data_IF_354025119142
#
_entry.id   IF_354025119142
#
_cell.length_a   1.000
_cell.length_b   1.000
_cell.length_c   1.000
_cell.angle_alpha   90.00
_cell.angle_beta   90.00
_cell.angle_gamma   90.00
#
_symmetry.space_group_name_H-M   'P 1'
#
loop_
_entity.id
_entity.type
_entity.pdbx_description
1 polymer ?
#
# COMPACT_ATOMS: atom_id res chain seq x y z
N UNK A 1 9.01 -18.70 -7.10
CA UNK A 1 9.82 -17.34 -6.67
C UNK A 1 11.15 -17.96 -6.47
N UNK A 2 12.05 -17.92 -7.56
CA UNK A 2 13.06 -18.79 -7.32
C UNK A 2 14.45 -17.92 -6.50
N UNK A 3 15.40 -18.27 -5.95
CA UNK A 3 16.63 -17.11 -6.15
C UNK A 3 17.33 -16.77 -7.19
N UNK A 4 17.18 -15.57 -7.56
CA UNK A 4 18.08 -14.71 -8.63
C UNK A 4 19.31 -15.35 -8.91
N UNK A 5 19.72 -15.26 -10.36
CA UNK A 5 21.11 -16.32 -10.67
C UNK A 5 22.46 -15.00 -10.03
N UNK A 6 23.39 -16.15 -9.17
CA UNK A 6 24.24 -15.18 -8.20
C UNK A 6 23.87 -15.41 -7.06
N UNK A 7 22.69 -15.30 -6.19
CA UNK A 7 22.36 -15.69 -4.74
C UNK A 7 22.48 -16.58 -4.26
N UNK A 8 22.58 -18.09 -4.75
CA UNK A 8 22.40 -19.12 -4.55
C UNK A 8 23.74 -19.27 -3.66
N UNK A 9 23.93 -19.35 -2.45
CA UNK A 9 25.00 -20.52 -1.86
C UNK A 9 24.89 -21.51 -1.69
N UNK A 10 26.16 -21.87 -0.99
CA UNK A 10 26.07 -23.25 -1.09
C UNK A 10 25.60 -23.20 0.49
N UNK A 11 24.67 -24.79 0.16
CA UNK A 11 23.51 -25.23 1.56
C UNK A 11 22.27 -23.81 1.56
N UNK A 12 21.87 -23.22 0.53
CA UNK A 12 20.51 -22.60 0.67
C UNK A 12 19.92 -22.75 -0.59
N UNK A 13 19.67 -23.94 -0.64
CA UNK A 13 18.55 -25.22 -1.33
C UNK A 13 17.10 -24.74 -0.64
N UNK A 14 16.25 -23.95 -1.65
CA UNK A 14 15.20 -23.68 -1.60
C UNK A 14 14.55 -22.22 -0.86
N UNK A 15 16.13 -21.38 -0.69
CA UNK A 15 15.71 -20.32 -0.12
C UNK A 15 14.87 -19.51 -1.37
N UNK A 16 13.92 -18.44 -1.06
CA UNK A 16 13.49 -17.75 -1.94
C UNK A 16 13.72 -16.36 -1.88
N UNK A 17 13.12 -15.39 -3.05
CA UNK A 17 13.67 -13.98 -2.62
C UNK A 17 12.37 -13.49 -1.87
N UNK A 18 12.42 -12.53 -0.64
CA UNK A 18 11.32 -11.86 -0.09
C UNK A 18 11.51 -10.74 -0.41
N UNK A 19 9.96 -10.20 -0.60
CA UNK A 19 9.97 -8.98 -1.41
C UNK A 19 9.63 -8.04 0.04
N UNK A 20 10.69 -6.64 0.13
CA UNK A 20 10.13 -6.21 1.19
C UNK A 20 9.17 -5.09 1.15
N UNK A 21 8.75 -4.76 -0.27
CA UNK A 21 8.30 -3.53 -0.90
C UNK A 21 7.55 -4.60 -1.52
N UNK A 22 6.35 -4.09 -1.83
CA UNK A 22 5.66 -4.20 -3.26
C UNK A 22 5.80 -3.53 -4.95
N UNK A 23 6.87 -5.13 -5.53
CA UNK A 23 7.14 -4.25 -6.55
C UNK A 23 5.83 -3.52 -8.05
N UNK A 24 6.26 -2.69 -8.49
CA UNK A 24 5.01 -1.89 -9.03
C UNK A 24 4.50 -2.80 -10.35
N UNK A 25 3.43 -3.11 -10.75
CA UNK A 25 2.86 -3.97 -11.94
C UNK A 25 2.83 -4.41 -11.66
N UNK A 26 3.17 -5.26 -10.27
CA UNK A 26 1.86 -6.61 -9.86
C UNK A 26 0.33 -5.97 -9.62
N UNK A 27 -0.30 -7.34 -9.95
CA UNK A 27 -1.91 -6.69 -9.12
C UNK A 27 -2.15 -6.59 -8.08
N UNK A 28 -1.21 -7.12 -6.68
CA UNK A 28 -1.63 -6.56 -4.90
C UNK A 28 -1.03 -5.40 -5.00
N UNK A 29 -0.06 -5.11 -5.75
CA UNK A 29 0.33 -3.36 -5.91
C UNK A 29 -0.46 -2.17 -5.40
N UNK A 30 -1.56 -2.16 -5.94
CA UNK A 30 -2.39 -0.77 -5.78
C UNK A 30 -2.57 -0.76 -4.25
N UNK A 31 -3.60 -2.41 -4.07
CA UNK A 31 -3.66 -2.85 -2.85
C UNK A 31 -3.31 -2.00 -1.29
N UNK A 32 -1.74 -2.71 -1.80
CA UNK A 32 -1.10 -2.52 -0.40
C UNK A 32 -0.49 -0.56 -0.21
N UNK A 33 -0.25 -0.18 -1.71
CA UNK A 33 -0.55 1.60 -1.90
C UNK A 33 -1.49 2.22 -1.46
N UNK A 34 -2.81 1.79 -1.58
CA UNK A 34 -3.97 1.91 -1.03
C UNK A 34 -3.79 1.72 0.49
N UNK A 35 -4.09 0.42 0.81
CA UNK A 35 -3.59 0.25 2.38
C UNK A 35 -3.00 1.54 2.78
N UNK A 36 -1.63 1.95 2.59
CA UNK A 36 -0.56 2.39 3.16
C UNK A 36 -1.26 3.82 3.10
N UNK A 37 -1.57 4.64 1.99
CA UNK A 37 -2.28 5.86 1.66
C UNK A 37 -3.56 5.94 2.92
N UNK A 38 -4.21 5.17 2.65
CA UNK A 38 -5.57 5.14 3.64
C UNK A 38 -4.97 5.47 4.90
N UNK A 39 -4.23 4.49 5.04
CA UNK A 39 -3.70 4.88 7.24
C UNK A 39 -3.34 6.49 6.90
N UNK A 40 -1.99 6.85 6.43
CA UNK A 40 -1.31 8.38 6.73
C UNK A 40 -2.60 8.95 6.36
N UNK A 41 -3.62 9.13 5.76
CA UNK A 41 -4.63 10.26 5.57
C UNK A 41 -5.09 10.01 6.53
N UNK A 42 -5.84 9.31 7.24
CA UNK A 42 -6.28 9.22 8.30
C UNK A 42 -5.82 9.75 9.44
N UNK A 43 -4.93 9.17 10.03
CA UNK A 43 -3.64 9.81 10.67
C UNK A 43 -3.93 11.70 10.42
N UNK A 44 -3.49 12.05 9.32
CA UNK A 44 -4.10 12.73 9.18
C UNK A 44 -4.98 14.05 9.74
N UNK A 45 -5.88 13.01 9.64
CA UNK A 45 -7.92 13.51 10.41
C UNK A 45 -8.55 13.90 9.42
N UNK A 46 -8.28 13.23 8.34
CA UNK A 46 -9.54 12.69 6.90
C UNK A 46 -10.32 11.24 7.47
N UNK A 47 -11.78 11.66 6.96
CA UNK A 47 -12.63 10.40 7.55
C UNK A 47 -12.74 9.73 6.03
N UNK A 48 -12.92 8.58 6.10
CA UNK A 48 -13.08 7.72 4.70
C UNK A 48 -14.82 7.53 4.87
N UNK A 49 -15.04 7.87 3.38
CA UNK A 49 -16.80 8.11 3.58
C UNK A 49 -17.44 6.56 3.31
N UNK A 50 -18.65 6.27 3.26
CA UNK A 50 -18.86 5.34 3.78
C UNK A 50 -19.70 4.58 2.84
N UNK A 51 -19.95 5.83 1.77
CA UNK A 51 -20.68 5.00 0.38
C UNK A 51 -19.61 5.07 -0.85
N UNK A 52 -18.52 5.49 -0.41
CA UNK A 52 -17.28 5.22 -1.25
C UNK A 52 -16.28 5.09 -0.45
N UNK A 53 -15.63 4.04 -0.48
CA UNK A 53 -14.38 4.05 0.26
C UNK A 53 -13.08 4.55 -0.68
N UNK A 54 -13.09 4.78 -2.20
CA UNK A 54 -12.19 5.49 -2.26
C UNK A 54 -11.90 6.93 -1.70
N UNK A 55 -13.26 7.58 -0.91
CA UNK A 55 -13.28 8.99 -0.65
C UNK A 55 -12.78 9.37 0.42
N UNK A 56 -11.88 10.47 0.48
CA UNK A 56 -11.81 10.98 1.97
C UNK A 56 -12.59 12.05 2.21
N UNK A 57 -12.24 12.79 3.47
CA UNK A 57 -13.36 14.09 3.49
C UNK A 57 -13.05 14.56 4.89
N UNK A 58 -12.84 15.84 4.80
CA UNK A 58 -12.72 16.79 6.10
C UNK A 58 -13.73 17.38 6.36
N UNK A 59 -14.13 18.40 7.32
CA UNK A 59 -15.12 18.85 7.40
C UNK A 59 -14.69 19.91 8.59
N UNK A 60 -14.17 21.37 8.53
CA UNK A 60 -14.31 22.65 9.25
C UNK A 60 -15.74 23.09 9.53
N UNK A 61 -15.88 23.94 10.40
CA UNK A 61 -17.14 24.92 10.11
C UNK A 61 -17.23 25.51 9.15
N UNK A 62 -16.14 25.96 8.04
CA UNK A 62 -16.54 26.97 7.15
C UNK A 62 -16.32 26.17 5.91
N UNK A 63 -15.45 25.02 6.09
CA UNK A 63 -14.68 24.76 4.43
C UNK A 63 -15.30 22.70 4.72
N UNK A 64 -15.34 22.52 3.56
CA UNK A 64 -14.95 21.18 3.46
C UNK A 64 -13.76 20.65 2.32
N UNK A 65 -12.88 19.48 2.58
CA UNK A 65 -11.87 19.26 2.05
C UNK A 65 -12.58 18.18 1.59
N UNK A 66 -12.07 17.39 0.13
CA UNK A 66 -12.60 16.50 -0.55
C UNK A 66 -11.33 15.89 -1.16
N UNK A 67 -11.00 14.54 -1.08
CA UNK A 67 -9.90 14.01 -1.53
C UNK A 67 -10.12 12.56 -2.08
N UNK A 68 -9.93 12.00 -3.79
CA UNK A 68 -10.69 11.33 -4.63
C UNK A 68 -9.70 10.15 -4.61
#
# INVERSE_FOLDING_TARGET
>A
MDQPPGFVAQGGSGLVCKLQKSLYGLKQSPRAWFGRFSKVIQEFGMIRCEADHSVFFRRSSTHRFILL
#
